data_IF_828887120342
#
_entry.id   IF_828887120342
#
_cell.length_a   1.000
_cell.length_b   1.000
_cell.length_c   1.000
_cell.angle_alpha   90.00
_cell.angle_beta   90.00
_cell.angle_gamma   90.00
#
_symmetry.space_group_name_H-M   'P 1'
#
loop_
_entity.id
_entity.type
_entity.pdbx_description
1 polymer ?
#
# COMPACT_ATOMS: atom_id res chain seq x y z
N UNK A 1 9.22 -6.96 13.73
CA UNK A 1 8.13 -6.29 13.00
C UNK A 1 9.08 -6.94 11.63
N UNK A 2 10.34 -6.61 11.40
CA UNK A 2 11.11 -6.90 10.32
C UNK A 2 10.92 -8.45 9.95
N UNK A 3 10.82 -9.26 10.84
CA UNK A 3 10.34 -10.58 10.50
C UNK A 3 9.20 -11.10 9.89
N UNK A 4 8.25 -10.41 10.56
CA UNK A 4 6.56 -10.28 10.14
C UNK A 4 6.75 -10.17 8.63
N UNK A 5 7.18 -8.70 8.14
CA UNK A 5 7.19 -8.56 6.90
C UNK A 5 7.72 -9.10 6.14
N UNK A 6 9.36 -9.53 5.95
CA UNK A 6 9.69 -10.55 5.33
C UNK A 6 9.38 -11.88 5.16
N UNK A 7 8.64 -12.63 6.23
CA UNK A 7 7.95 -13.52 6.12
C UNK A 7 6.93 -13.16 5.04
N UNK A 8 6.23 -12.26 5.16
CA UNK A 8 5.33 -11.79 3.35
C UNK A 8 6.00 -11.80 2.32
N UNK A 9 7.19 -11.63 2.23
CA UNK A 9 7.58 -11.11 1.38
C UNK A 9 8.18 -12.55 0.96
N UNK A 10 8.72 -13.47 1.64
CA UNK A 10 9.17 -14.53 1.27
C UNK A 10 8.11 -15.23 0.35
N UNK A 11 6.77 -15.07 0.66
CA UNK A 11 5.74 -15.54 -0.26
C UNK A 11 5.29 -14.71 -1.07
N UNK A 12 6.23 -13.90 -1.76
CA UNK A 12 5.93 -13.01 -3.03
C UNK A 12 4.80 -11.79 -2.70
N UNK A 13 4.48 -11.71 -1.73
CA UNK A 13 3.32 -10.69 -1.03
C UNK A 13 3.54 -9.38 -0.81
N UNK A 14 4.74 -8.89 -0.85
CA UNK A 14 5.05 -7.62 -0.59
C UNK A 14 6.77 -7.46 -0.92
N UNK A 15 7.34 -6.19 -0.91
CA UNK A 15 8.37 -5.97 -0.76
C UNK A 15 9.24 -6.61 0.30
N UNK A 16 10.49 -6.71 0.12
CA UNK A 16 11.12 -6.88 1.52
C UNK A 16 11.68 -5.76 1.81
N UNK A 17 11.81 -5.74 3.26
CA UNK A 17 12.46 -4.43 4.19
C UNK A 17 13.97 -4.97 4.79
N UNK A 18 14.77 -3.95 4.57
CA UNK A 18 16.37 -4.40 5.80
C UNK A 18 15.91 -3.23 7.07
N UNK A 19 16.89 -3.67 7.68
CA UNK A 19 16.80 -3.05 9.40
C UNK A 19 17.88 -1.31 9.12
N UNK A 20 18.31 -0.90 8.37
CA UNK A 20 18.32 0.81 8.23
C UNK A 20 17.20 0.97 7.59
N UNK A 21 16.44 0.36 6.37
CA UNK A 21 15.09 1.11 5.82
C UNK A 21 14.09 1.52 7.08
N UNK A 22 14.02 0.03 7.99
CA UNK A 22 13.01 0.15 9.51
C UNK A 22 13.30 1.55 10.04
N UNK A 23 14.60 1.66 10.34
CA UNK A 23 15.60 2.45 11.26
C UNK A 23 14.97 3.68 10.32
N UNK A 24 15.42 4.23 9.30
CA UNK A 24 15.06 5.52 8.76
C UNK A 24 13.90 5.76 8.50
N UNK A 25 12.58 5.19 8.94
CA UNK A 25 10.96 4.86 8.90
C UNK A 25 10.59 4.86 9.74
N UNK A 26 10.89 4.50 10.55
CA UNK A 26 10.52 3.53 12.15
C UNK A 26 9.27 4.96 12.19
N UNK A 27 9.55 6.39 12.16
CA UNK A 27 8.12 6.95 12.61
C UNK A 27 6.98 6.94 11.56
N UNK A 28 7.38 6.36 10.63
CA UNK A 28 5.91 6.55 9.54
C UNK A 28 4.89 5.12 10.13
N UNK A 29 5.96 4.30 11.13
CA UNK A 29 5.49 2.75 11.01
C UNK A 29 4.40 2.67 12.16
N UNK A 30 3.32 2.34 12.04
CA UNK A 30 2.54 1.87 13.46
C UNK A 30 2.47 -0.25 13.82
N UNK A 31 2.25 -0.40 15.27
CA UNK A 31 2.30 -1.42 15.20
C UNK A 31 1.26 -1.33 16.15
N UNK A 32 -0.17 -3.12 15.75
CA UNK A 32 -0.76 -3.44 17.01
C UNK A 32 -0.14 -4.57 17.83
N UNK A 33 -0.38 -4.35 18.85
CA UNK A 33 -0.23 -5.80 19.99
C UNK A 33 -1.17 -6.52 20.11
N UNK A 34 -0.93 -7.67 20.57
CA UNK A 34 -1.82 -8.61 21.19
C UNK A 34 -1.93 -8.41 22.92
N UNK A 35 -3.18 -9.09 23.01
CA UNK A 35 -3.45 -8.79 24.45
C UNK A 35 -2.16 -9.05 25.46
N UNK A 36 -1.44 -9.77 25.45
CA UNK A 36 0.14 -10.21 25.71
C UNK A 36 1.69 -9.24 25.52
N UNK A 37 0.93 -8.27 25.08
CA UNK A 37 2.11 -7.44 24.74
C UNK A 37 2.91 -8.00 23.61
N UNK A 38 3.05 -8.97 23.17
CA UNK A 38 3.23 -9.64 21.45
C UNK A 38 2.94 -8.81 20.41
N UNK A 39 3.29 -8.68 19.11
CA UNK A 39 3.04 -7.88 17.76
C UNK A 39 1.62 -8.69 17.61
N UNK A 40 0.78 -8.36 17.04
CA UNK A 40 -0.44 -9.19 16.19
C UNK A 40 0.13 -8.44 14.54
N UNK A 41 0.42 -7.06 14.71
CA UNK A 41 0.71 -6.66 13.29
C UNK A 41 1.40 -5.57 13.63
N UNK A 42 1.80 -5.12 12.17
CA UNK A 42 2.11 -3.33 11.53
C UNK A 42 1.70 -3.06 10.10
N UNK A 43 2.07 -1.89 9.87
CA UNK A 43 1.90 -1.12 8.83
C UNK A 43 2.51 0.28 9.09
N UNK A 44 2.62 0.70 7.45
CA UNK A 44 3.47 2.39 7.88
C UNK A 44 2.43 3.08 6.91
N UNK A 45 2.52 4.31 7.37
CA UNK A 45 2.16 5.72 6.16
C UNK A 45 3.22 6.55 6.03
N UNK A 46 3.75 6.33 4.87
CA UNK A 46 4.52 7.14 4.12
C UNK A 46 4.21 7.97 3.35
N UNK A 47 4.15 9.50 3.68
CA UNK A 47 4.35 10.37 2.80
C UNK A 47 4.85 10.55 1.95
N UNK A 48 4.28 11.09 1.04
CA UNK A 48 5.20 10.79 -0.57
C UNK A 48 5.24 12.77 -0.46
N UNK A 49 3.60 13.35 -0.76
CA UNK A 49 4.06 14.57 -1.13
C UNK A 49 3.26 15.47 0.68
N UNK A 50 3.17 16.72 0.17
CA UNK A 50 2.36 17.12 1.12
C UNK A 50 0.74 17.29 1.31
N UNK A 51 0.23 16.38 0.28
CA UNK A 51 -1.25 16.41 0.27
C UNK A 51 -1.42 14.44 -0.25
N UNK A 52 -0.83 13.49 -0.13
CA UNK A 52 -0.72 12.26 -0.85
C UNK A 52 0.19 11.52 0.23
N UNK A 53 -0.04 10.07 0.35
CA UNK A 53 0.64 9.00 1.22
C UNK A 53 0.20 7.80 0.93
N UNK A 54 1.07 6.85 1.53
CA UNK A 54 1.18 5.67 1.38
C UNK A 54 0.91 4.70 2.36
N UNK A 55 -0.40 3.81 2.57
CA UNK A 55 -0.55 2.36 3.25
C UNK A 55 0.73 1.57 2.95
N UNK A 56 1.75 0.86 3.07
CA UNK A 56 2.51 0.27 2.72
C UNK A 56 2.83 -1.24 3.83
N UNK A 57 3.84 -2.06 3.31
CA UNK A 57 3.73 -2.75 4.54
C UNK A 57 2.98 -3.44 5.48
N UNK A 58 2.04 -3.55 5.33
CA UNK A 58 0.80 -3.42 5.99
C UNK A 58 0.61 -5.49 6.17
N UNK A 59 1.18 -6.26 7.09
CA UNK A 59 1.13 -7.50 7.53
C UNK A 59 0.69 -8.04 9.51
N UNK A 60 -0.42 -8.80 9.24
CA UNK A 60 -0.80 -9.30 10.50
C UNK A 60 -0.17 -10.57 10.47
N UNK A 61 0.28 -10.57 11.88
CA UNK A 61 0.39 -12.24 12.20
C UNK A 61 -0.14 -13.08 11.96
N UNK A 62 0.00 -14.02 11.52
CA UNK A 62 -1.40 -15.43 10.89
C UNK A 62 -1.82 -15.64 12.17
N UNK A 63 -1.95 -15.71 13.32
CA UNK A 63 -2.62 -16.31 14.66
C UNK A 63 -3.99 -15.32 14.75
N UNK A 64 -3.73 -13.24 14.73
CA UNK A 64 -4.50 -12.43 14.32
C UNK A 64 -5.17 -12.72 13.50
N UNK A 65 -5.01 -13.17 11.88
CA UNK A 65 -5.67 -13.01 11.03
C UNK A 65 -7.29 -13.52 10.64
N UNK A 66 -8.00 -12.59 10.43
CA UNK A 66 -9.40 -12.31 10.75
C UNK A 66 -9.89 -11.55 11.91
N UNK A 67 -9.03 -10.99 12.82
CA UNK A 67 -9.58 -10.93 13.87
C UNK A 67 -9.44 -8.92 13.72
N UNK A 68 -9.95 -8.23 12.83
CA UNK A 68 -10.08 -7.15 12.48
C UNK A 68 -8.29 -6.40 12.67
N UNK A 69 -7.37 -6.79 12.87
CA UNK A 69 -6.07 -6.39 13.42
C UNK A 69 -5.66 -5.53 12.09
N UNK A 70 -5.71 -5.96 11.06
CA UNK A 70 -5.64 -5.19 9.64
C UNK A 70 -6.15 -4.51 9.25
N UNK A 71 -7.56 -4.15 9.11
CA UNK A 71 -8.17 -2.70 9.49
C UNK A 71 -8.20 -1.84 10.67
N UNK A 72 -7.52 -2.51 11.71
CA UNK A 72 -7.19 -1.36 12.60
C UNK A 72 -6.06 -0.41 12.55
N UNK A 73 -5.13 -1.27 11.40
CA UNK A 73 -4.32 -0.15 11.09
C UNK A 73 -4.41 0.23 10.45
N UNK A 74 -5.09 0.00 8.93
CA UNK A 74 -5.39 0.61 8.34
C UNK A 74 -6.01 2.15 8.69
N UNK A 75 -6.93 1.86 8.82
CA UNK A 75 -8.10 2.81 10.28
C UNK A 75 -6.51 4.09 11.05
N UNK A 76 -6.12 3.26 11.73
CA UNK A 76 -4.90 4.11 12.53
C UNK A 76 -4.08 4.89 11.34
N UNK A 77 -3.66 4.64 10.27
CA UNK A 77 -3.12 5.03 9.16
C UNK A 77 -4.05 6.42 8.54
N UNK A 78 -5.25 6.21 8.65
CA UNK A 78 -6.15 7.21 8.26
C UNK A 78 -6.17 8.05 8.56
N UNK A 79 -6.35 7.96 10.03
CA UNK A 79 -6.87 8.41 11.56
C UNK A 79 -5.17 9.79 11.14
N UNK A 80 -3.79 9.24 11.11
CA UNK A 80 -2.87 10.10 11.06
C UNK A 80 -2.95 10.60 9.72
N UNK A 81 -2.89 10.56 8.76
CA UNK A 81 -2.97 11.31 7.64
C UNK A 81 -3.85 12.81 7.81
N UNK A 82 -5.32 12.43 7.98
CA UNK A 82 -5.87 13.44 8.33
C UNK A 82 -5.50 14.03 9.58
N UNK A 83 -4.48 13.90 10.64
CA UNK A 83 -4.37 14.29 11.82
C UNK A 83 -2.69 15.53 11.02
N UNK A 84 -2.55 14.82 10.28
CA UNK A 84 -1.27 15.51 9.18
C UNK A 84 -1.88 16.46 7.65
N UNK A 85 -3.24 16.67 7.92
CA UNK A 85 -3.86 17.50 7.13
C UNK A 85 -3.67 16.73 5.53
N UNK A 86 -3.55 15.88 5.18
CA UNK A 86 -2.86 14.88 4.05
C UNK A 86 -4.38 14.77 3.56
N UNK A 87 -4.40 15.02 1.86
CA UNK A 87 -6.07 14.90 1.52
C UNK A 87 -6.56 13.34 0.81
N UNK A 88 -5.28 12.57 0.26
CA UNK A 88 -5.65 11.57 -0.17
C UNK A 88 -4.77 10.63 0.52
N UNK A 89 -5.15 9.03 0.69
CA UNK A 89 -4.06 8.05 1.07
C UNK A 89 -4.59 7.17 -0.41
N UNK A 90 -3.39 6.45 -0.44
CA UNK A 90 -3.27 4.92 -1.17
C UNK A 90 -2.88 3.71 -0.48
N UNK A 91 -2.95 3.07 -1.27
CA UNK A 91 -2.55 1.63 -1.56
C UNK A 91 -2.36 0.94 -2.15
N UNK A 92 -0.86 0.16 -2.44
CA UNK A 92 -1.16 -0.69 -3.80
C UNK A 92 -0.83 -2.16 -3.26
N UNK A 93 -1.76 -3.11 -3.63
CA UNK A 93 -2.23 -4.27 -2.96
C UNK A 93 -2.53 -4.98 -4.10
N UNK A 94 -2.26 -6.40 -3.43
CA UNK A 94 -2.67 -7.87 -3.95
C UNK A 94 -3.96 -7.89 -2.94
N UNK A 95 -4.65 -7.51 -2.49
CA UNK A 95 -6.14 -7.69 -1.84
C UNK A 95 -6.74 -6.70 -1.62
N UNK A 96 -7.35 -5.84 -3.27
CA UNK A 96 -8.09 -4.69 -3.34
C UNK A 96 -9.28 -4.54 -2.23
N UNK A 97 -10.23 -6.05 -2.26
CA UNK A 97 -11.57 -6.44 -1.78
C UNK A 97 -11.23 -5.89 -0.15
N UNK A 98 -9.89 -6.01 0.71
CA UNK A 98 -9.65 -5.61 1.87
C UNK A 98 -9.66 -4.38 2.14
N UNK A 99 -9.31 -3.80 1.19
CA UNK A 99 -8.93 -1.61 0.92
C UNK A 99 -10.40 -1.52 0.89
N UNK A 100 -11.22 -2.03 -0.06
CA UNK A 100 -12.62 -1.75 -0.18
C UNK A 100 -13.55 -1.52 0.91
N UNK A 101 -13.00 -2.49 1.93
CA UNK A 101 -13.54 -2.91 3.23
C UNK A 101 -13.29 -1.93 4.23
N UNK A 102 -12.05 -1.39 3.71
CA UNK A 102 -11.74 -0.02 4.23
C UNK A 102 -12.28 1.53 3.81
N UNK A 103 -13.02 1.39 2.96
CA UNK A 103 -13.32 2.60 2.34
C UNK A 103 -12.80 3.45 1.31
N UNK A 104 -11.77 2.22 0.76
CA UNK A 104 -10.55 2.95 -0.31
C UNK A 104 -11.81 2.34 -1.94
N UNK A 105 -11.12 3.31 -2.98
CA UNK A 105 -11.83 2.84 -4.06
C UNK A 105 -10.40 2.33 -5.00
N UNK A 106 -10.97 1.56 -6.13
CA UNK A 106 -9.90 0.98 -7.07
C UNK A 106 -9.91 2.48 -7.76
N UNK A 107 -8.73 2.20 -8.35
CA UNK A 107 -7.77 3.55 -9.08
C UNK A 107 -7.31 3.77 -9.89
N UNK A 108 -6.17 3.43 -11.00
CA UNK A 108 -5.34 3.82 -11.91
C UNK A 108 -3.99 4.25 -10.92
N UNK A 109 -2.70 3.18 -11.23
CA UNK A 109 -1.57 3.66 -10.80
C UNK A 109 -1.02 5.01 -11.81
N UNK A 110 -1.69 5.14 -13.23
CA UNK A 110 -1.16 6.43 -14.15
C UNK A 110 -2.26 7.85 -13.19
N UNK A 111 -3.11 7.42 -12.51
CA UNK A 111 -3.38 8.72 -12.00
C UNK A 111 -2.87 9.26 -10.29
N UNK A 112 -1.85 8.34 -9.55
CA UNK A 112 -0.94 8.39 -8.90
C UNK A 112 0.43 8.66 -9.61
N UNK A 113 0.87 9.99 -10.58
CA UNK A 113 2.23 10.07 -11.10
C UNK A 113 3.47 10.52 -9.45
N UNK A 114 2.82 10.61 -8.56
CA UNK A 114 4.02 11.09 -7.25
C UNK A 114 4.51 9.39 -6.76
N UNK A 115 3.86 8.37 -7.23
CA UNK A 115 4.62 6.99 -6.83
C UNK A 115 5.06 6.59 -8.03
N UNK A 116 4.35 6.43 -9.11
CA UNK A 116 4.23 6.10 -10.78
C UNK A 116 5.83 6.47 -11.23
N UNK A 117 6.11 7.96 -11.14
CA UNK A 117 7.17 8.47 -11.22
C UNK A 117 8.91 8.38 -10.33
N UNK A 118 8.41 7.95 -9.10
CA UNK A 118 9.33 8.05 -8.19
C UNK A 118 9.80 6.92 -7.80
N UNK A 119 8.59 6.02 -7.28
CA UNK A 119 9.38 4.85 -6.89
C UNK A 119 9.56 3.78 -7.90
N UNK A 120 7.98 3.57 -8.71
CA UNK A 120 7.77 2.21 -9.90
C UNK A 120 9.06 1.96 -10.51
N UNK A 121 9.80 3.01 -10.77
CA UNK A 121 10.86 2.84 -11.98
C UNK A 121 12.19 1.97 -11.48
N UNK A 122 12.65 2.32 -9.85
CA UNK A 122 13.33 1.43 -9.22
C UNK A 122 12.78 0.33 -8.38
N UNK A 123 11.39 0.08 -8.65
CA UNK A 123 10.96 -0.89 -7.25
C UNK A 123 11.35 -2.33 -8.77
N UNK A 124 11.98 -3.35 -7.47
CA UNK A 124 11.97 -4.63 -8.13
C UNK A 124 11.17 -5.35 -9.13
N UNK A 125 9.95 -5.63 -8.64
CA UNK A 125 8.75 -5.75 -9.35
C UNK A 125 8.49 -4.88 -10.51
N UNK A 126 9.31 -4.15 -10.80
CA UNK A 126 8.39 -3.05 -11.98
C UNK A 126 8.22 -4.03 -13.54
N UNK A 127 8.53 -4.73 -13.84
CA UNK A 127 7.98 -5.31 -15.26
C UNK A 127 7.21 -6.37 -14.89
N UNK A 128 7.09 -6.98 -13.69
CA UNK A 128 5.97 -7.90 -13.18
C UNK A 128 5.36 -7.57 -11.99
N UNK A 129 4.63 -6.42 -12.06
CA UNK A 129 3.31 -5.89 -10.42
C UNK A 129 2.55 -6.38 -11.04
N UNK A 130 1.78 -6.75 -9.69
CA UNK A 130 0.78 -7.56 -10.31
C UNK A 130 -0.22 -6.56 -9.75
N UNK A 131 0.46 -5.59 -8.03
CA UNK A 131 -0.38 -4.75 -7.45
C UNK A 131 -2.34 -4.22 -8.31
N UNK A 132 -2.74 -3.70 -7.60
CA UNK A 132 -3.98 -2.83 -7.56
C UNK A 132 -3.59 -1.54 -6.68
N UNK A 133 -3.99 -0.47 -7.84
CA UNK A 133 -4.14 0.75 -6.52
C UNK A 133 -5.34 1.43 -6.08
N UNK A 134 -5.24 1.43 -5.07
CA UNK A 134 -6.84 1.64 -4.03
C UNK A 134 -6.32 2.97 -3.57
N UNK A 135 -7.44 3.88 -3.84
CA UNK A 135 -7.34 5.39 -3.36
C UNK A 135 -8.16 5.84 -2.25
N UNK A 136 -8.57 6.48 -1.34
CA UNK A 136 -9.22 7.65 -0.22
C UNK A 136 -9.02 8.50 -0.36
N UNK A 137 -10.30 9.54 -0.92
CA UNK A 137 -9.62 11.14 -0.39
C UNK A 137 -10.54 11.42 0.99
N UNK A 138 -9.47 12.19 1.15
CA UNK A 138 -9.81 12.60 3.03
C UNK A 138 -10.49 13.90 2.91
N UNK A 139 -10.38 14.40 2.00
CA UNK A 139 -11.19 15.95 1.61
C UNK A 139 -12.67 15.91 1.24
N UNK A 140 -13.02 14.98 1.15
CA UNK A 140 -14.87 14.43 0.60
C UNK A 140 -14.82 14.35 -0.76
N UNK A 141 -13.44 14.93 -1.55
CA UNK A 141 -13.81 14.61 -3.03
C UNK A 141 -14.12 12.95 -3.35
N UNK A 142 -15.14 13.04 -4.22
CA UNK A 142 -15.89 11.82 -4.48
C UNK A 142 -14.71 10.91 -5.19
N UNK A 143 -14.91 9.93 -5.46
CA UNK A 143 -13.96 8.81 -6.54
C UNK A 143 -14.07 9.13 -8.02
N UNK A 144 -13.09 9.52 -8.49
CA UNK A 144 -13.44 9.42 -9.83
C UNK A 144 -13.37 7.62 -10.39
N UNK A 145 -14.54 7.39 -11.14
CA UNK A 145 -14.25 6.35 -12.17
C UNK A 145 -13.32 6.08 -12.74
N UNK A 146 -13.19 4.58 -13.01
CA UNK A 146 -11.96 4.22 -13.96
C UNK A 146 -13.07 4.96 -15.02
N UNK A 147 -11.88 4.78 -16.55
CA UNK A 147 -12.65 4.76 -17.86
C UNK A 147 -12.40 3.51 -18.16
N UNK A 148 -13.21 3.29 -19.59
CA UNK A 148 -13.38 1.19 -19.68
C UNK A 148 -11.68 1.00 -20.33
N UNK A 149 -11.32 2.21 -20.61
CA UNK A 149 -9.48 1.36 -21.24
C UNK A 149 -8.83 1.97 -20.10
N UNK A 150 -8.96 2.52 -19.22
CA UNK A 150 -8.17 2.93 -18.05
C UNK A 150 -7.12 1.82 -17.66
N UNK A 151 -6.17 1.83 -17.47
CA UNK A 151 -5.52 0.07 -16.36
C UNK A 151 -5.59 0.02 -15.52
N UNK A 152 -6.43 -0.74 -14.84
CA UNK A 152 -6.49 -1.19 -13.01
C UNK A 152 -4.85 -1.30 -12.58
N UNK A 153 -4.04 -2.07 -13.35
CA UNK A 153 -2.99 -2.29 -12.92
C UNK A 153 -1.50 -1.95 -13.65
N UNK A 154 -0.69 -2.41 -13.41
CA UNK A 154 1.00 -2.07 -14.25
C UNK A 154 0.27 -2.85 -15.52
N UNK A 155 0.01 -1.98 -16.44
CA UNK A 155 0.17 -2.97 -17.69
C UNK A 155 1.20 -3.15 -18.44
N UNK A 156 1.88 -4.45 -18.75
CA UNK A 156 3.04 -4.76 -19.68
C UNK A 156 2.70 -4.68 -21.16
N UNK A 157 3.35 -3.78 -21.54
CA UNK A 157 3.54 -3.32 -23.15
C UNK A 157 4.59 -4.47 -23.63
N UNK A 158 3.46 -5.35 -24.25
CA UNK A 158 4.44 -6.48 -25.27
C UNK A 158 5.08 -5.25 -26.47
N UNK A 159 5.85 -5.33 -26.43
CA UNK A 159 6.33 -4.43 -27.88
C UNK A 159 6.43 -5.99 -28.69
N UNK A 160 5.69 -5.94 -29.54
CA UNK A 160 5.49 -7.16 -30.33
C UNK A 160 6.70 -6.53 -31.58
N UNK A 161 7.61 -6.74 -31.36
CA UNK A 161 8.47 -6.87 -32.29
C UNK A 161 8.23 -8.16 -33.73
N UNK A 162 7.71 -7.73 -34.98
CA UNK A 162 7.24 -7.84 -35.96
C UNK A 162 8.93 -8.98 -36.37
N UNK A 163 9.22 -9.82 -36.47
CA UNK A 163 10.53 -10.78 -37.51
C UNK A 163 10.05 -10.33 -38.62
N UNK A 164 11.32 -9.16 -38.67
CA UNK A 164 11.34 -8.93 -40.36
C UNK A 164 11.68 -10.55 -41.37
#
# INVERSE_FOLDING_TARGET
MLALINGYAALDRMLERTTPFLEANLADFLVADDDQGGLAGCGALATLTPDLAEVRSLAVVPAAAGQGVGKAIVEACVQRARARGLRRVFALTLVPDFFTKCGFTLTSLGRLPEKSASECPVCPKRFACDEQAMLMHLDGAAPEPLGPDEPVGYTRLYLHTEPS
#
